data_IF_890943735204
#
_entry.id   IF_890943735204
#
_cell.length_a   1.000
_cell.length_b   1.000
_cell.length_c   1.000
_cell.angle_alpha   90.00
_cell.angle_beta   90.00
_cell.angle_gamma   90.00
#
_symmetry.space_group_name_H-M   'P 1'
#
loop_
_entity.id
_entity.type
_entity.pdbx_description
1 polymer ?
#
# COMPACT_ATOMS: atom_id res chain seq x y z
N UNK A 1 5.08 -51.20 15.73
CA UNK A 1 4.11 -50.47 14.67
C UNK A 1 3.67 -49.18 16.06
N UNK A 2 4.03 -47.67 15.58
CA UNK A 2 3.53 -46.94 16.58
C UNK A 2 2.81 -45.94 15.47
N UNK A 3 0.88 -46.22 15.76
CA UNK A 3 0.38 -45.37 14.50
C UNK A 3 -0.23 -44.10 15.15
N UNK A 4 0.19 -43.55 16.18
CA UNK A 4 -0.29 -42.19 16.83
C UNK A 4 0.84 -41.07 17.12
N UNK A 5 0.87 -39.93 16.91
CA UNK A 5 1.89 -39.17 17.25
C UNK A 5 1.54 -38.82 19.17
N UNK A 6 2.46 -38.66 19.68
CA UNK A 6 2.30 -38.05 21.22
C UNK A 6 1.89 -36.74 21.19
N UNK A 7 1.53 -35.97 20.61
CA UNK A 7 1.62 -34.87 20.65
C UNK A 7 1.03 -33.68 19.46
N UNK A 8 -0.08 -33.29 19.34
CA UNK A 8 -1.15 -32.51 18.39
C UNK A 8 -0.25 -31.47 18.47
N UNK A 9 0.17 -30.86 18.09
CA UNK A 9 0.60 -28.91 18.14
C UNK A 9 -0.85 -28.81 16.93
N UNK A 10 -1.32 -28.55 17.39
CA UNK A 10 -2.40 -27.25 16.41
C UNK A 10 -2.81 -25.74 16.64
N UNK A 11 -2.08 -25.05 15.63
CA UNK A 11 -2.10 -23.67 15.83
C UNK A 11 -3.00 -23.08 15.56
N UNK A 12 -3.88 -22.61 16.75
CA UNK A 12 -5.23 -22.17 17.05
C UNK A 12 -5.97 -21.48 15.86
N UNK A 13 -5.03 -20.95 15.10
CA UNK A 13 -5.66 -20.13 13.98
C UNK A 13 -4.81 -20.56 12.41
N UNK A 14 -4.71 -21.49 11.97
CA UNK A 14 -3.01 -21.28 10.66
C UNK A 14 -4.68 -20.96 9.51
N UNK A 15 -3.66 -19.47 9.21
CA UNK A 15 -4.32 -19.00 7.61
C UNK A 15 -5.50 -17.87 8.24
N UNK A 16 -5.36 -17.69 9.67
CA UNK A 16 -6.49 -16.21 9.49
C UNK A 16 -5.52 -15.11 9.42
N UNK A 17 -6.17 -14.28 8.82
CA UNK A 17 -6.66 -12.93 8.44
C UNK A 17 -7.41 -12.46 9.20
N UNK A 18 -6.48 -11.20 10.30
CA UNK A 18 -7.30 -10.35 10.79
C UNK A 18 -7.99 -9.14 10.20
N UNK A 19 -9.19 -9.70 9.71
CA UNK A 19 -9.93 -8.07 9.17
C UNK A 19 -10.84 -7.29 9.99
N UNK A 20 -10.25 -6.24 9.87
CA UNK A 20 -10.86 -5.45 11.34
C UNK A 20 -11.77 -4.50 10.40
N UNK A 21 -13.29 -5.26 10.65
CA UNK A 21 -14.50 -4.90 10.28
C UNK A 21 -15.25 -3.92 11.38
N UNK A 22 -14.93 -2.96 11.26
CA UNK A 22 -15.53 -1.39 11.88
C UNK A 22 -17.31 -2.01 11.67
N UNK A 23 -17.69 -2.99 12.64
CA UNK A 23 -19.07 -2.99 12.68
C UNK A 23 -19.92 -2.32 13.64
N UNK A 24 -19.31 -1.04 14.04
CA UNK A 24 -19.63 -0.30 14.98
C UNK A 24 -20.44 1.14 14.11
N UNK A 25 -20.83 0.52 13.25
CA UNK A 25 -21.23 1.17 11.82
C UNK A 25 -23.49 0.88 11.59
N UNK A 26 -23.86 1.97 11.78
CA UNK A 26 -25.56 2.03 11.33
C UNK A 26 -25.90 1.28 10.20
N UNK A 27 -25.17 1.32 9.06
CA UNK A 27 -25.23 0.94 7.74
C UNK A 27 -23.53 0.41 7.16
N UNK A 28 -23.40 -1.17 7.69
CA UNK A 28 -22.10 -1.73 7.49
C UNK A 28 -21.94 -2.00 5.88
N UNK A 29 -23.51 -2.28 5.44
CA UNK A 29 -23.43 -2.49 3.54
C UNK A 29 -22.73 -1.21 3.16
N UNK A 30 -23.10 0.21 3.65
CA UNK A 30 -23.01 1.08 3.11
C UNK A 30 -21.60 1.53 3.31
N UNK A 31 -21.09 0.93 4.51
CA UNK A 31 -19.82 1.72 4.58
C UNK A 31 -18.77 0.27 3.81
N UNK A 32 -19.01 -0.60 3.49
CA UNK A 32 -18.47 -1.72 2.81
C UNK A 32 -18.74 -1.16 1.44
N UNK A 33 -19.32 -0.44 0.99
CA UNK A 33 -19.48 0.14 -0.62
C UNK A 33 -18.59 1.15 -0.75
N UNK A 34 -18.63 2.40 0.26
CA UNK A 34 -17.70 3.27 0.48
C UNK A 34 -15.81 2.94 0.22
N UNK A 35 -16.13 2.26 0.98
CA UNK A 35 -14.75 1.61 1.59
C UNK A 35 -14.09 1.30 0.44
N UNK A 36 -14.90 0.16 -0.56
CA UNK A 36 -14.68 -0.52 -1.68
C UNK A 36 -14.27 0.32 -2.95
N UNK A 37 -14.71 1.53 -3.00
CA UNK A 37 -14.19 2.48 -3.34
C UNK A 37 -13.33 3.45 -3.59
N UNK A 38 -13.04 3.96 -2.03
CA UNK A 38 -12.87 4.73 -1.40
C UNK A 38 -11.78 4.39 0.00
N UNK A 39 -10.90 3.38 0.41
CA UNK A 39 -10.38 2.52 0.98
C UNK A 39 -10.00 4.01 1.91
N UNK A 40 -9.81 3.72 3.49
CA UNK A 40 -9.55 4.53 4.25
C UNK A 40 -8.30 5.13 3.92
N UNK A 41 -6.95 4.34 3.74
CA UNK A 41 -6.09 4.74 3.23
C UNK A 41 -5.78 5.61 2.24
N UNK A 42 -6.53 5.82 1.11
CA UNK A 42 -7.03 6.76 -0.03
C UNK A 42 -7.93 8.24 0.73
N UNK A 43 -8.50 7.95 1.79
CA UNK A 43 -9.52 8.75 2.44
C UNK A 43 -8.81 9.92 3.34
N UNK A 44 -7.61 8.91 4.11
CA UNK A 44 -6.69 9.16 4.98
C UNK A 44 -5.48 10.30 3.76
N UNK A 45 -5.19 9.57 3.03
CA UNK A 45 -4.07 10.60 2.33
C UNK A 45 -4.37 11.68 1.58
N UNK A 46 -6.14 11.63 1.38
CA UNK A 46 -6.60 13.31 0.88
C UNK A 46 -6.73 14.21 2.00
N UNK A 47 -7.29 13.55 3.45
CA UNK A 47 -7.11 14.49 4.81
C UNK A 47 -6.20 15.14 4.51
N UNK A 48 -4.34 14.46 4.74
CA UNK A 48 -3.29 14.86 5.02
C UNK A 48 -2.95 15.83 3.86
N UNK A 49 -3.33 15.74 2.54
CA UNK A 49 -2.76 16.64 2.01
C UNK A 49 -4.01 17.61 1.83
N UNK A 50 -5.03 17.90 2.57
CA UNK A 50 -5.99 19.33 2.78
C UNK A 50 -4.91 20.19 3.69
N UNK A 51 -5.02 19.13 5.05
CA UNK A 51 -4.42 19.45 5.96
C UNK A 51 -3.31 19.73 5.72
N UNK A 52 -1.81 19.36 5.25
CA UNK A 52 -0.80 20.08 5.03
C UNK A 52 -1.12 21.37 4.29
N UNK A 53 -1.45 21.78 3.18
CA UNK A 53 -1.89 23.19 2.66
C UNK A 53 -2.15 23.90 3.72
N UNK A 54 -3.07 23.57 4.77
CA UNK A 54 -3.79 24.90 5.19
C UNK A 54 -2.74 24.75 6.71
N UNK A 55 -1.86 23.43 7.15
CA UNK A 55 -0.95 24.17 7.70
C UNK A 55 0.42 24.83 7.37
N UNK A 56 0.27 24.77 5.74
CA UNK A 56 1.42 25.95 5.18
C UNK A 56 0.84 27.39 4.68
N UNK A 57 -0.41 27.37 5.07
CA UNK A 57 -1.29 28.86 5.11
C UNK A 57 -1.55 29.47 6.28
N UNK A 58 -1.20 28.84 7.62
CA UNK A 58 -1.27 29.62 8.56
C UNK A 58 -0.22 30.73 9.15
N UNK A 59 -0.68 31.57 9.77
CA UNK A 59 0.55 32.35 10.65
C UNK A 59 1.24 31.87 10.92
N UNK A 60 2.81 32.15 10.61
CA UNK A 60 4.23 31.21 11.16
C UNK A 60 4.46 31.74 12.34
N UNK A 61 4.05 32.58 13.32
CA UNK A 61 4.05 33.32 14.37
C UNK A 61 3.27 32.14 15.32
N UNK A 62 2.28 31.68 15.33
CA UNK A 62 1.62 31.08 15.54
C UNK A 62 1.87 29.13 15.63
N UNK A 63 3.38 28.95 16.53
CA UNK A 63 4.14 27.87 16.69
C UNK A 63 3.10 26.32 17.53
N UNK A 64 3.28 25.45 16.95
CA UNK A 64 2.16 24.74 17.63
C UNK A 64 3.16 23.26 17.12
N UNK A 65 3.64 22.20 18.18
CA UNK A 65 4.54 20.99 17.68
C UNK A 65 3.80 20.33 17.47
N UNK A 66 1.97 20.32 16.91
CA UNK A 66 0.97 19.31 16.83
C UNK A 66 1.37 19.35 15.11
N UNK A 67 1.91 20.33 14.80
CA UNK A 67 1.53 20.63 13.11
C UNK A 67 3.23 19.94 12.59
N UNK A 68 4.38 20.07 13.76
CA UNK A 68 5.42 19.54 13.17
C UNK A 68 5.15 18.03 13.17
N UNK A 69 4.77 17.49 14.30
CA UNK A 69 4.46 16.16 14.43
C UNK A 69 3.35 15.45 13.04
N UNK A 70 2.50 16.27 12.90
CA UNK A 70 1.78 15.97 11.37
C UNK A 70 2.83 16.12 10.31
N UNK A 71 3.57 16.67 10.28
CA UNK A 71 4.86 16.87 9.58
C UNK A 71 5.97 15.86 9.03
N UNK A 72 6.43 15.86 10.42
CA UNK A 72 7.02 14.33 10.21
C UNK A 72 6.43 13.35 9.76
N UNK A 73 5.39 12.81 10.65
CA UNK A 73 4.52 11.59 10.41
C UNK A 73 4.01 11.24 8.64
N UNK A 74 3.67 12.70 7.89
CA UNK A 74 3.18 12.82 6.62
C UNK A 74 4.30 12.11 5.66
N UNK A 75 6.13 13.20 5.75
CA UNK A 75 6.91 12.91 5.17
C UNK A 75 7.30 10.85 5.40
N UNK A 76 7.56 10.69 7.04
CA UNK A 76 7.54 9.14 6.71
C UNK A 76 6.70 8.17 6.19
N UNK A 77 5.81 8.88 6.06
CA UNK A 77 4.47 7.97 5.26
C UNK A 77 4.57 8.45 3.71
N UNK A 78 5.44 9.48 2.78
CA UNK A 78 5.42 9.76 1.64
C UNK A 78 6.90 8.86 1.20
N UNK A 79 7.84 8.92 2.03
CA UNK A 79 8.96 7.61 1.94
C UNK A 79 8.82 5.95 1.77
N UNK A 80 8.10 5.85 2.84
CA UNK A 80 7.38 4.44 3.13
C UNK A 80 6.79 3.87 1.34
N UNK A 81 5.98 5.49 1.11
CA UNK A 81 5.76 5.14 -0.30
C UNK A 81 6.11 4.75 -1.42
N UNK A 82 7.38 5.84 -1.89
CA UNK A 82 8.39 6.30 -2.24
C UNK A 82 9.05 4.72 -2.06
N UNK A 83 9.55 3.91 -1.39
CA UNK A 83 10.48 2.97 -1.29
C UNK A 83 9.21 1.92 -1.60
N UNK A 84 8.22 1.83 -1.67
CA UNK A 84 7.15 0.85 -2.47
C UNK A 84 6.97 1.10 -3.86
N UNK A 85 7.29 1.97 -4.43
CA UNK A 85 7.31 2.27 -5.76
C UNK A 85 8.45 1.90 -6.22
N UNK A 86 10.02 1.83 -5.77
CA UNK A 86 11.00 1.36 -6.02
C UNK A 86 11.09 -0.17 -5.97
N UNK A 87 10.84 -0.83 -4.86
CA UNK A 87 10.43 -2.57 -4.76
C UNK A 87 9.38 -3.19 -6.02
N UNK A 88 8.63 -2.10 -6.52
CA UNK A 88 7.48 -2.46 -7.43
C UNK A 88 8.60 -2.39 -9.18
N UNK A 89 9.43 -1.50 -8.83
CA UNK A 89 10.39 -1.49 -10.20
C UNK A 89 10.96 -2.36 -10.28
N UNK A 90 11.30 -2.68 -9.20
CA UNK A 90 12.58 -3.91 -9.13
C UNK A 90 12.02 -5.18 -9.60
N UNK A 91 10.58 -5.64 -8.67
CA UNK A 91 9.97 -6.39 -9.45
C UNK A 91 9.41 -6.67 -11.02
N UNK A 92 9.10 -5.59 -11.46
CA UNK A 92 8.82 -5.78 -12.70
C UNK A 92 9.93 -5.33 -13.79
N UNK A 93 11.36 -5.40 -13.06
CA UNK A 93 12.89 -5.92 -13.59
C UNK A 93 12.95 -7.01 -13.81
N UNK A 94 12.96 -7.91 -12.53
CA UNK A 94 12.83 -9.41 -12.60
C UNK A 94 11.56 -9.87 -13.23
N UNK A 95 10.60 -9.57 -13.91
CA UNK A 95 9.51 -10.08 -14.18
C UNK A 95 9.92 -10.05 -15.80
N UNK A 96 10.70 -9.16 -16.03
CA UNK A 96 11.28 -9.04 -17.94
C UNK A 96 11.81 -9.80 -17.88
N UNK A 97 13.11 -10.11 -16.61
CA UNK A 97 14.38 -10.67 -17.13
C UNK A 97 13.58 -12.66 -17.23
N UNK A 98 12.59 -12.72 -15.97
CA UNK A 98 11.67 -14.03 -16.79
C UNK A 98 11.31 -14.15 -18.01
N UNK A 99 11.00 -13.32 -18.39
CA UNK A 99 9.86 -12.93 -19.49
C UNK A 99 10.83 -13.21 -20.73
N UNK A 100 12.24 -13.03 -20.91
CA UNK A 100 13.31 -13.19 -21.66
C UNK A 100 13.37 -14.45 -21.74
N UNK A 101 13.16 -15.39 -21.05
CA UNK A 101 13.65 -16.70 -20.79
C UNK A 101 12.50 -17.65 -21.44
N UNK A 102 11.41 -17.11 -20.68
CA UNK A 102 10.18 -17.93 -21.32
C UNK A 102 9.25 -17.51 -22.59
N UNK A 103 9.45 -16.57 -22.86
CA UNK A 103 9.13 -16.14 -24.20
C UNK A 103 9.25 -14.73 -24.31
N UNK A 104 10.93 -15.01 -25.33
CA UNK A 104 11.55 -13.51 -26.18
C UNK A 104 10.84 -13.03 -26.89
N UNK A 105 9.70 -13.23 -27.23
CA UNK A 105 9.03 -12.91 -28.69
C UNK A 105 8.07 -11.62 -27.74
N UNK A 106 7.43 -11.95 -26.35
CA UNK A 106 6.75 -11.53 -25.81
C UNK A 106 7.63 -10.55 -25.05
N UNK A 107 8.40 -10.55 -24.28
CA UNK A 107 9.83 -9.87 -23.89
C UNK A 107 9.72 -8.84 -25.28
N UNK A 108 10.08 -9.06 -26.28
CA UNK A 108 10.65 -7.69 -27.25
C UNK A 108 9.54 -6.95 -27.88
N UNK A 109 8.09 -7.43 -27.73
CA UNK A 109 6.64 -6.46 -27.50
C UNK A 109 7.03 -5.87 -26.38
N UNK A 110 6.87 -5.91 -25.21
CA UNK A 110 7.06 -5.27 -24.13
C UNK A 110 8.09 -4.03 -23.75
N UNK A 111 9.40 -5.01 -24.01
CA UNK A 111 10.42 -4.01 -24.64
C UNK A 111 10.39 -2.57 -25.69
N UNK A 112 9.66 -3.16 -26.58
CA UNK A 112 9.97 -2.04 -27.86
C UNK A 112 8.43 -1.06 -27.26
N UNK A 113 7.57 -1.47 -26.63
CA UNK A 113 6.10 -0.66 -25.49
C UNK A 113 6.70 0.14 -24.75
N UNK A 114 7.86 -0.50 -24.07
CA UNK A 114 8.08 0.38 -22.69
C UNK A 114 9.35 1.60 -23.27
N UNK A 115 9.80 1.27 -24.28
CA UNK A 115 10.56 2.65 -24.93
C UNK A 115 9.96 3.54 -25.27
N UNK A 116 8.66 2.86 -26.02
CA UNK A 116 8.21 4.61 -26.76
C UNK A 116 6.98 5.19 -25.79
N UNK A 117 6.38 4.47 -24.13
CA UNK A 117 6.69 5.39 -23.11
C UNK A 117 7.48 6.32 -22.46
N UNK A 118 8.75 5.74 -22.26
CA UNK A 118 9.71 5.98 -21.38
C UNK A 118 10.54 7.30 -22.31
N UNK A 119 10.80 6.98 -23.99
CA UNK A 119 11.39 8.60 -24.11
C UNK A 119 9.97 9.78 -24.53
N UNK A 120 9.40 9.64 -23.85
CA UNK A 120 8.03 10.57 -23.78
C UNK A 120 8.41 11.74 -22.61
#
# INVERSE_FOLDING_TARGET
MQLAPKTLVQPILPGWTLNVNAFNSSAPQTEAEIVGKHSYGRQLGRISDALELLVRSRDPKAADERFDDFRAMKAEIDDIKAGNAEARVARLLADLDLLKVLDPAAHARLKDELKKRVAK
#
